data_IF_153612217824
#
_entry.id   IF_153612217824
#
_cell.length_a   1.000
_cell.length_b   1.000
_cell.length_c   1.000
_cell.angle_alpha   90.00
_cell.angle_beta   90.00
_cell.angle_gamma   90.00
#
_symmetry.space_group_name_H-M   'P 1'
#
loop_
_entity.id
_entity.type
_entity.pdbx_description
1 polymer ?
#
# COMPACT_ATOMS: atom_id res chain seq x y z
N UNK A 1 -4.87 -22.96 4.22
CA UNK A 1 -3.75 -22.69 3.84
C UNK A 1 -3.50 -21.29 3.36
N UNK A 2 -1.81 -20.86 4.15
CA UNK A 2 -1.31 -19.32 3.92
C UNK A 2 -0.69 -19.22 2.80
N UNK A 3 -0.09 -18.43 2.23
CA UNK A 3 0.91 -17.95 1.40
C UNK A 3 1.90 -17.49 2.13
N UNK A 4 3.29 -17.61 1.39
CA UNK A 4 4.18 -16.92 1.79
C UNK A 4 4.40 -15.15 1.67
N UNK A 5 3.77 -15.10 0.77
CA UNK A 5 3.76 -13.65 0.00
C UNK A 5 2.24 -13.34 -0.62
N UNK A 6 1.66 -12.46 -0.68
CA UNK A 6 0.39 -11.60 -1.97
C UNK A 6 1.16 -9.97 -1.77
N UNK A 7 0.98 -10.50 -3.38
CA UNK A 7 1.13 -8.98 -3.42
C UNK A 7 0.37 -7.74 -3.99
N UNK A 8 0.21 -6.26 -3.62
CA UNK A 8 -1.27 -5.83 -4.42
C UNK A 8 -0.09 -4.79 -4.60
N UNK A 9 -0.77 -4.30 -6.11
CA UNK A 9 -0.40 -3.43 -6.79
C UNK A 9 -0.93 -2.07 -6.97
N UNK A 10 -0.99 -0.68 -6.87
CA UNK A 10 -1.97 0.28 -6.69
C UNK A 10 -1.11 1.42 -7.02
N UNK A 11 -1.78 2.25 -7.22
CA UNK A 11 -1.06 4.12 -7.87
C UNK A 11 -1.47 4.36 -5.61
N UNK A 12 -2.72 4.38 -5.27
CA UNK A 12 -2.63 5.41 -3.99
C UNK A 12 -2.76 6.15 -4.00
N UNK A 13 -3.70 6.95 -4.48
CA UNK A 13 -3.44 8.49 -5.26
C UNK A 13 -4.70 8.76 -4.42
N UNK A 14 -5.61 9.19 -3.17
CA UNK A 14 -4.54 8.61 -2.43
C UNK A 14 -4.76 7.36 -1.60
N UNK A 15 -3.88 6.83 -1.05
CA UNK A 15 -4.79 5.81 0.30
C UNK A 15 -5.72 5.68 1.07
N UNK A 16 -6.09 4.79 0.96
CA UNK A 16 -8.15 5.08 1.12
C UNK A 16 -8.42 3.82 2.15
N UNK A 17 -9.65 3.69 2.61
CA UNK A 17 -10.05 2.86 3.62
C UNK A 17 -10.47 1.35 2.73
N UNK A 18 -10.82 1.63 1.22
CA UNK A 18 -10.39 0.47 0.29
C UNK A 18 -9.56 -0.04 0.58
N UNK A 19 -8.16 0.64 0.18
CA UNK A 19 -6.67 -0.26 0.02
C UNK A 19 -6.04 -0.59 1.15
N UNK A 20 -6.39 -0.11 2.29
CA UNK A 20 -6.47 -0.52 3.49
C UNK A 20 -7.39 -1.90 4.00
N UNK A 21 -8.51 -2.37 3.41
CA UNK A 21 -9.34 -3.13 3.71
C UNK A 21 -8.63 -4.49 3.27
N UNK A 22 -8.03 -4.30 1.71
CA UNK A 22 -7.42 -5.21 1.05
C UNK A 22 -5.72 -5.52 1.38
N UNK A 23 -5.34 -4.70 2.40
CA UNK A 23 -3.69 -4.87 2.70
C UNK A 23 -4.56 -6.18 3.88
N UNK A 24 -5.13 -5.71 5.38
CA UNK A 24 -5.67 -6.22 6.26
C UNK A 24 -6.06 -7.92 5.69
N UNK A 25 -6.91 -7.94 4.73
CA UNK A 25 -7.34 -9.16 4.33
C UNK A 25 -6.26 -10.25 3.62
N UNK A 26 -5.49 -9.42 2.79
CA UNK A 26 -3.81 -10.18 2.27
C UNK A 26 -3.25 -10.37 3.54
N UNK A 27 -2.98 -9.43 4.45
CA UNK A 27 -2.00 -10.24 6.29
C UNK A 27 -3.06 -11.39 6.73
N UNK A 28 -4.28 -11.70 6.62
CA UNK A 28 -4.93 -12.82 7.26
C UNK A 28 -4.42 -14.03 6.60
N UNK A 29 -3.95 -13.69 4.83
CA UNK A 29 -4.02 -14.94 3.51
C UNK A 29 -2.37 -15.49 3.70
N UNK A 30 -1.55 -14.24 4.36
CA UNK A 30 0.09 -14.35 3.88
C UNK A 30 0.88 -14.03 5.18
N UNK A 31 1.95 -14.79 5.09
CA UNK A 31 2.97 -14.07 6.35
C UNK A 31 3.65 -13.08 5.84
N UNK A 32 3.77 -12.53 5.08
CA UNK A 32 4.30 -10.90 4.09
C UNK A 32 3.27 -10.63 3.18
N UNK A 33 2.82 -8.92 3.28
CA UNK A 33 2.29 -8.50 1.89
C UNK A 33 3.40 -7.62 1.50
N UNK A 34 3.50 -7.61 0.39
CA UNK A 34 4.14 -6.74 -0.49
C UNK A 34 3.40 -5.73 -1.25
N UNK A 35 3.78 -4.01 -0.64
CA UNK A 35 2.47 -3.18 -1.28
C UNK A 35 3.43 -2.42 -2.89
N UNK A 36 3.62 -2.72 -3.65
CA UNK A 36 4.04 -1.91 -5.19
C UNK A 36 3.29 -0.73 -5.40
N UNK A 37 4.10 0.68 -5.06
CA UNK A 37 3.09 1.64 -5.34
C UNK A 37 3.71 2.20 -6.84
N UNK A 38 2.70 2.02 -7.85
CA UNK A 38 2.72 2.35 -9.31
C UNK A 38 3.68 3.98 -9.17
N UNK A 39 4.01 4.24 -10.85
CA UNK A 39 3.72 5.73 -10.88
C UNK A 39 4.52 6.65 -9.71
N UNK A 40 5.64 5.84 -9.20
CA UNK A 40 6.47 6.33 -8.16
C UNK A 40 7.51 7.71 -8.40
N UNK A 41 8.02 7.09 -9.60
CA UNK A 41 9.16 8.33 -9.94
C UNK A 41 8.48 9.20 -11.19
N UNK A 42 7.26 9.91 -11.20
CA UNK A 42 6.63 10.36 -11.97
C UNK A 42 6.20 11.51 -11.77
N UNK A 43 6.53 13.29 -12.40
CA UNK A 43 6.34 14.21 -11.99
C UNK A 43 4.54 14.66 -11.40
N UNK A 44 4.51 15.05 -10.47
CA UNK A 44 2.97 15.66 -9.84
C UNK A 44 1.92 16.39 -10.84
N UNK A 45 1.00 15.61 -10.58
CA UNK A 45 0.22 16.10 -11.45
C UNK A 45 -1.05 15.92 -10.87
N UNK A 46 -2.86 16.65 -11.34
CA UNK A 46 -3.87 16.52 -10.79
C UNK A 46 -4.14 14.78 -10.47
N UNK A 47 -3.97 14.34 -11.61
CA UNK A 47 -4.00 12.38 -11.34
C UNK A 47 -3.31 11.53 -10.48
N UNK A 48 -1.75 12.18 -9.77
CA UNK A 48 -0.69 12.25 -9.18
C UNK A 48 -0.11 13.21 -8.38
N UNK A 49 -0.95 13.38 -7.25
CA UNK A 49 -0.38 14.16 -6.95
C UNK A 49 0.51 13.92 -5.25
N UNK A 50 0.60 13.39 -4.99
CA UNK A 50 1.56 12.49 -4.29
C UNK A 50 2.70 12.10 -5.09
N UNK A 51 3.98 12.18 -4.17
CA UNK A 51 5.17 11.17 -4.77
C UNK A 51 5.07 10.01 -3.63
N UNK A 52 6.41 9.37 -3.97
CA UNK A 52 6.08 8.33 -3.59
C UNK A 52 6.41 7.79 -1.99
N UNK A 53 7.02 8.74 -1.21
CA UNK A 53 7.34 9.22 0.22
C UNK A 53 6.25 9.81 0.66
N UNK A 54 5.55 10.31 -0.18
CA UNK A 54 4.10 10.47 0.89
C UNK A 54 3.51 9.52 1.40
N UNK A 55 3.26 8.96 -0.16
CA UNK A 55 2.13 7.65 -0.05
C UNK A 55 2.87 6.36 0.52
N UNK A 56 3.50 6.08 1.03
CA UNK A 56 4.28 5.62 1.70
C UNK A 56 3.90 5.68 3.05
N UNK A 57 4.36 6.74 3.17
CA UNK A 57 4.58 7.77 4.77
C UNK A 57 2.75 7.81 5.73
N UNK A 58 2.12 7.92 4.56
CA UNK A 58 0.36 7.88 4.76
C UNK A 58 0.06 6.48 5.02
N UNK A 59 0.32 5.60 3.89
CA UNK A 59 0.12 4.04 4.22
C UNK A 59 0.84 3.43 5.27
N UNK A 60 1.79 3.90 5.54
CA UNK A 60 2.51 3.07 6.71
C UNK A 60 1.58 3.51 8.01
N UNK A 61 1.47 4.57 8.36
CA UNK A 61 0.99 5.40 9.83
C UNK A 61 -0.57 4.99 9.51
N UNK A 62 -1.22 3.95 8.95
CA UNK A 62 -2.22 3.23 9.08
C UNK A 62 -2.18 2.19 9.62
N UNK A 63 -0.95 1.71 9.71
CA UNK A 63 -0.81 0.22 10.19
C UNK A 63 0.36 0.15 11.36
N UNK A 64 -0.24 -1.09 12.99
CA UNK A 64 0.74 -0.47 13.31
C UNK A 64 2.18 -1.57 13.49
N UNK A 65 3.06 -1.09 14.42
CA UNK A 65 4.50 -1.17 14.24
C UNK A 65 4.72 -3.19 13.95
N UNK A 66 3.38 -3.33 15.27
CA UNK A 66 3.42 -5.23 14.17
C UNK A 66 2.99 -5.58 12.64
N UNK A 67 2.28 -4.44 12.18
CA UNK A 67 1.79 -4.90 10.63
C UNK A 67 3.02 -4.71 9.78
N UNK A 68 4.16 -3.64 10.47
CA UNK A 68 4.55 -3.50 9.51
C UNK A 68 6.20 -3.93 9.17
#
# INVERSE_FOLDING_TARGET
MRYDYLIFIGRFQPFHTGHESVIRKALQLSDKVIVLIGSAYQPRTVRNPWDFNERESLMRSVFSDEEN
#
